data_IF_893059320066
#
_entry.id   IF_893059320066
#
_cell.length_a   1.000
_cell.length_b   1.000
_cell.length_c   1.000
_cell.angle_alpha   90.00
_cell.angle_beta   90.00
_cell.angle_gamma   90.00
#
_symmetry.space_group_name_H-M   'P 1'
#
loop_
_entity.id
_entity.type
_entity.pdbx_description
1 polymer ?
#
# COMPACT_ATOMS: atom_id res chain seq x y z
N UNK A 1 9.84 10.02 -27.63
CA UNK A 1 9.77 11.08 -27.21
C UNK A 1 10.41 10.36 -25.74
N UNK A 2 11.97 9.86 -25.39
CA UNK A 2 12.61 9.37 -24.22
C UNK A 2 12.17 10.29 -23.16
N UNK A 3 11.14 10.12 -21.92
CA UNK A 3 11.42 11.11 -20.92
C UNK A 3 12.14 10.25 -19.95
N UNK A 4 13.20 11.03 -19.51
CA UNK A 4 13.72 10.47 -18.75
C UNK A 4 13.71 9.65 -17.59
N UNK A 5 13.57 7.88 -17.72
CA UNK A 5 13.06 7.20 -16.51
C UNK A 5 13.88 7.29 -15.19
N UNK A 6 13.15 8.21 -14.67
CA UNK A 6 14.22 8.52 -12.84
C UNK A 6 14.00 7.11 -12.54
N UNK A 7 15.54 6.85 -11.93
CA UNK A 7 15.82 5.74 -11.68
C UNK A 7 15.31 5.22 -10.66
N UNK A 8 14.24 4.20 -10.12
CA UNK A 8 13.62 4.04 -8.96
C UNK A 8 14.81 3.82 -7.68
N UNK A 9 14.62 4.43 -6.80
CA UNK A 9 15.41 4.25 -5.59
C UNK A 9 14.92 3.11 -5.11
N UNK A 10 15.92 2.26 -4.24
CA UNK A 10 15.56 0.70 -3.55
C UNK A 10 15.84 0.65 -2.07
N UNK A 11 14.95 0.24 -1.49
CA UNK A 11 14.93 -0.14 0.08
C UNK A 11 15.62 -1.63 0.10
N UNK A 12 15.72 -2.02 1.20
CA UNK A 12 15.76 -3.58 1.65
C UNK A 12 15.16 -3.87 2.93
N UNK A 13 14.20 -4.42 3.46
CA UNK A 13 13.75 -5.47 4.54
C UNK A 13 14.61 -6.12 5.09
N UNK A 14 14.65 -6.36 6.62
CA UNK A 14 15.90 -7.59 7.36
C UNK A 14 15.21 -8.88 6.21
N UNK A 15 16.46 -9.33 5.72
CA UNK A 15 15.70 -11.26 5.69
C UNK A 15 15.16 -11.85 6.58
N UNK A 16 15.99 -12.05 7.25
CA UNK A 16 16.13 -12.45 8.81
C UNK A 16 14.45 -12.16 9.34
N UNK A 17 14.44 -11.21 9.32
CA UNK A 17 13.40 -10.58 10.21
C UNK A 17 11.96 -11.30 8.96
N UNK A 18 12.36 -11.05 8.14
CA UNK A 18 10.93 -10.93 6.62
C UNK A 18 10.88 -12.09 6.69
N UNK A 19 11.59 -13.29 7.31
CA UNK A 19 11.97 -15.05 6.95
C UNK A 19 10.82 -15.48 8.02
N UNK A 20 11.57 -14.83 9.62
CA UNK A 20 10.65 -15.06 10.73
C UNK A 20 8.93 -14.30 10.57
N UNK A 21 8.61 -13.17 9.72
CA UNK A 21 7.50 -13.30 9.61
C UNK A 21 7.19 -14.30 8.90
N UNK A 22 7.30 -14.62 7.52
CA UNK A 22 6.54 -15.35 6.74
C UNK A 22 6.50 -16.86 7.76
N UNK A 23 7.25 -17.29 7.90
CA UNK A 23 7.44 -18.22 9.09
C UNK A 23 5.73 -18.45 9.38
N UNK A 24 5.84 -17.07 10.26
CA UNK A 24 4.82 -17.49 11.24
C UNK A 24 3.29 -17.04 10.86
N UNK A 25 3.05 -16.44 9.45
CA UNK A 25 2.18 -16.22 8.82
C UNK A 25 2.15 -17.37 7.51
N UNK A 26 3.06 -18.07 7.22
CA UNK A 26 2.83 -19.43 6.39
C UNK A 26 2.26 -19.03 4.94
N UNK A 27 1.57 -19.80 4.96
CA UNK A 27 0.62 -19.55 3.05
C UNK A 27 -0.23 -18.65 3.31
N UNK A 28 -0.85 -18.22 4.23
CA UNK A 28 -1.37 -16.84 4.43
C UNK A 28 -0.95 -15.40 3.91
N UNK A 29 0.57 -15.26 3.85
CA UNK A 29 1.30 -14.04 2.92
C UNK A 29 2.12 -14.72 1.92
N UNK A 30 2.14 -14.09 1.08
CA UNK A 30 3.19 -13.52 0.02
C UNK A 30 4.16 -12.91 0.03
N UNK A 31 5.84 -12.91 -0.60
CA UNK A 31 7.14 -12.45 -0.39
C UNK A 31 6.60 -11.91 -1.40
N UNK A 32 6.70 -10.40 -1.54
CA UNK A 32 6.33 -9.48 -2.68
C UNK A 32 7.28 -8.17 -2.54
N UNK A 33 7.28 -7.77 -4.20
CA UNK A 33 8.08 -6.25 -4.27
C UNK A 33 6.79 -5.22 -4.11
N UNK A 34 7.06 -4.54 -2.63
CA UNK A 34 6.31 -2.98 -3.00
C UNK A 34 6.97 -1.98 -3.28
N UNK A 35 6.49 -1.05 -3.98
CA UNK A 35 6.20 0.07 -4.48
C UNK A 35 5.65 1.21 -3.50
N UNK A 36 6.57 2.37 -3.29
CA UNK A 36 5.83 3.11 -2.70
C UNK A 36 5.87 4.25 -2.95
N UNK A 37 4.76 5.03 -3.25
CA UNK A 37 4.39 6.27 -3.66
C UNK A 37 4.18 7.37 -3.21
N UNK A 38 3.92 8.57 -3.61
CA UNK A 38 4.17 9.87 -2.70
C UNK A 38 2.50 10.37 -2.70
N UNK A 39 1.55 9.72 -3.88
CA UNK A 39 0.02 9.75 -3.91
C UNK A 39 -0.52 8.42 -3.72
N UNK A 40 -1.72 8.65 -3.50
CA UNK A 40 -2.77 8.01 -3.54
C UNK A 40 -3.18 7.67 -5.18
N UNK A 41 -3.07 5.70 -5.95
CA UNK A 41 -3.11 5.41 -6.67
C UNK A 41 -4.22 5.00 -6.88
N UNK A 42 -5.28 5.52 -7.55
CA UNK A 42 -6.69 5.30 -7.23
C UNK A 42 -6.88 4.67 -8.63
N UNK A 43 -6.52 4.60 -10.07
CA UNK A 43 -6.77 4.29 -11.57
C UNK A 43 -6.31 2.64 -11.54
N UNK A 44 -7.30 1.73 -11.80
CA UNK A 44 -6.60 0.10 -12.13
C UNK A 44 -6.21 0.37 -13.26
N UNK A 45 -6.05 1.31 -14.36
CA UNK A 45 -4.55 1.24 -15.20
C UNK A 45 -3.24 2.12 -14.80
N UNK A 46 -3.61 2.72 -14.09
CA UNK A 46 -2.08 3.45 -13.13
C UNK A 46 -1.66 2.30 -12.41
N UNK A 47 -2.33 1.83 -11.89
CA UNK A 47 -2.12 0.85 -10.73
C UNK A 47 -1.23 -0.69 -11.55
N UNK A 48 -1.98 -1.13 -12.59
CA UNK A 48 -1.10 -2.19 -13.54
C UNK A 48 -0.48 -1.83 -14.27
N UNK A 49 -0.21 -0.31 -14.51
CA UNK A 49 1.28 0.49 -15.54
C UNK A 49 2.43 0.27 -14.35
N UNK A 50 2.01 0.80 -13.09
CA UNK A 50 3.24 0.57 -11.88
C UNK A 50 3.53 -0.68 -11.99
N UNK A 51 2.89 -1.78 -11.37
CA UNK A 51 2.95 -2.97 -10.94
C UNK A 51 3.67 -3.68 -12.43
N UNK A 52 3.27 -3.09 -13.52
CA UNK A 52 4.74 -3.47 -15.02
C UNK A 52 5.85 -3.22 -14.89
N UNK A 53 6.00 -1.75 -14.74
CA UNK A 53 6.90 -1.06 -14.62
C UNK A 53 8.09 -1.06 -13.78
N UNK A 54 7.95 -1.08 -12.53
CA UNK A 54 8.78 -1.73 -11.28
C UNK A 54 8.05 -3.12 -10.84
N UNK A 55 7.87 -3.99 -11.45
CA UNK A 55 7.88 -5.30 -11.20
C UNK A 55 7.35 -5.22 -9.83
N UNK A 56 6.40 -4.49 -9.17
CA UNK A 56 5.90 -4.55 -7.66
C UNK A 56 4.08 -5.22 -7.59
N UNK A 57 3.98 -5.84 -6.62
CA UNK A 57 2.65 -6.86 -6.88
C UNK A 57 1.57 -5.60 -5.83
N UNK A 58 2.42 -4.56 -5.49
CA UNK A 58 1.45 -3.52 -3.94
C UNK A 58 2.12 -2.48 -3.99
N UNK A 59 0.96 -1.26 -3.81
CA UNK A 59 1.70 0.00 -3.82
C UNK A 59 1.07 0.60 -2.87
N UNK A 60 1.92 1.25 -1.63
CA UNK A 60 1.71 1.84 -0.41
C UNK A 60 2.01 3.23 -0.40
N UNK A 61 2.12 4.28 0.90
CA UNK A 61 2.85 5.37 1.00
C UNK A 61 3.92 5.63 1.73
N UNK A 62 4.33 4.90 2.34
CA UNK A 62 5.10 4.50 3.73
C UNK A 62 6.33 3.86 3.66
N UNK A 63 6.31 2.58 3.02
CA UNK A 63 7.13 1.98 3.40
C UNK A 63 8.49 2.46 2.61
N UNK A 64 8.44 2.89 1.79
CA UNK A 64 9.87 4.18 1.84
C UNK A 64 10.58 5.07 2.68
N UNK A 65 9.62 5.64 3.03
CA UNK A 65 10.15 6.23 4.03
C UNK A 65 10.78 5.89 5.22
N UNK A 66 10.04 4.75 5.60
CA UNK A 66 9.68 4.19 7.22
C UNK A 66 11.36 3.07 7.02
N UNK A 67 11.49 3.04 5.72
CA UNK A 67 12.89 1.72 5.91
C UNK A 67 14.22 3.10 5.48
N UNK A 68 13.97 4.79 4.80
CA UNK A 68 14.85 5.26 4.85
C UNK A 68 15.35 5.77 6.16
N UNK A 69 14.25 5.93 7.60
CA UNK A 69 14.56 6.48 8.19
C UNK A 69 15.05 5.29 9.42
N UNK A 70 14.78 3.95 9.29
CA UNK A 70 14.99 3.03 10.19
C UNK A 70 16.37 2.18 10.25
N UNK A 71 16.67 2.41 8.48
CA UNK A 71 17.88 1.02 8.13
C UNK A 71 18.85 2.05 8.56
N UNK A 72 19.30 3.11 8.57
CA UNK A 72 20.25 4.06 8.87
C UNK A 72 20.50 4.00 10.64
N UNK A 73 19.56 3.65 11.35
CA UNK A 73 20.01 3.64 12.34
C UNK A 73 20.03 2.38 12.89
N UNK A 74 19.96 1.44 12.34
CA UNK A 74 20.17 0.05 12.44
C UNK A 74 18.88 -1.05 13.53
N UNK A 75 17.52 -0.91 12.69
CA UNK A 75 16.92 -1.35 13.15
C UNK A 75 16.53 -2.46 12.12
N UNK A 76 16.40 -3.77 12.25
CA UNK A 76 16.09 -4.52 11.65
C UNK A 76 14.22 -4.49 11.26
N UNK A 77 13.61 -4.12 9.84
CA UNK A 77 12.38 -3.98 9.63
C UNK A 77 12.07 -4.87 8.52
N UNK A 78 10.72 -5.66 8.24
CA UNK A 78 9.69 -6.19 7.66
C UNK A 78 8.64 -5.42 7.75
N UNK A 79 7.69 -5.57 6.75
CA UNK A 79 6.32 -4.95 6.32
C UNK A 79 5.50 -6.09 5.74
N UNK A 80 4.44 -6.48 6.33
CA UNK A 80 3.22 -6.92 6.29
C UNK A 80 2.26 -5.64 5.28
N UNK A 81 1.80 -6.85 4.47
CA UNK A 81 0.56 -5.58 3.85
C UNK A 81 -0.47 -6.51 3.38
N UNK A 82 -1.93 -6.01 4.15
CA UNK A 82 -3.23 -6.52 3.49
C UNK A 82 -3.72 -5.69 2.58
N UNK A 83 -4.13 -6.38 1.49
CA UNK A 83 -4.77 -5.27 0.35
C UNK A 83 -6.66 -5.56 0.38
N UNK A 84 -6.24 -4.23 0.42
CA UNK A 84 -7.72 -3.72 0.19
C UNK A 84 -8.42 -3.65 -0.62
N UNK A 85 -8.27 -3.87 -1.61
CA UNK A 85 -8.79 -3.56 -3.50
C UNK A 85 -7.50 -3.76 -4.23
N UNK A 86 -7.82 -4.19 -4.82
CA UNK A 86 -7.50 -4.85 -6.47
C UNK A 86 -6.99 -4.30 -7.35
N UNK A 87 -5.91 -4.60 -8.39
CA UNK A 87 -5.28 -3.68 -9.73
C UNK A 87 -6.53 -3.68 -10.51
N UNK A 88 -7.69 -4.40 -10.60
CA UNK A 88 -8.50 -4.67 -11.60
C UNK A 88 -9.65 -3.49 -11.39
N UNK A 89 -10.03 -2.64 -10.32
CA UNK A 89 -11.03 -1.79 -10.17
C UNK A 89 -10.32 -0.13 -9.57
N UNK A 90 -10.82 0.59 -10.20
CA UNK A 90 -10.48 1.97 -9.46
C UNK A 90 -11.50 2.85 -7.85
N UNK A 91 -10.80 2.88 -6.91
CA UNK A 91 -10.99 3.49 -5.80
C UNK A 91 -11.27 4.98 -6.59
N UNK A 92 -12.44 5.21 -5.61
CA UNK A 92 -12.77 6.89 -5.90
C UNK A 92 -11.58 7.92 -5.63
N UNK A 93 -11.78 8.60 -6.57
CA UNK A 93 -10.17 9.78 -6.58
C UNK A 93 -10.55 10.70 -5.43
N UNK A 94 -9.57 10.20 -4.74
CA UNK A 94 -9.68 10.82 -3.06
C UNK A 94 -8.46 11.92 -2.72
N UNK A 95 -7.74 12.29 -4.05
CA UNK A 95 -6.46 13.27 -3.99
C UNK A 95 -7.24 14.38 -3.48
N UNK A 96 -8.18 14.84 -3.91
CA UNK A 96 -8.13 16.28 -3.20
C UNK A 96 -8.56 16.09 -1.77
N UNK A 97 -8.90 14.62 -1.68
CA UNK A 97 -10.02 15.04 0.16
C UNK A 97 -8.13 14.56 0.83
N UNK A 98 -6.87 15.22 0.56
CA UNK A 98 -5.76 14.43 1.32
C UNK A 98 -5.55 15.75 1.43
N UNK A 99 -4.75 16.66 2.45
CA UNK A 99 -4.00 17.47 2.96
C UNK A 99 -2.73 17.20 2.57
N UNK A 100 -1.90 18.43 2.53
CA UNK A 100 -0.49 18.02 2.22
C UNK A 100 0.50 17.67 3.70
N UNK A 101 -0.44 17.40 5.01
CA UNK A 101 0.12 17.60 6.07
C UNK A 101 -0.68 15.57 6.25
N UNK A 102 -1.28 15.35 5.26
CA UNK A 102 -1.50 13.89 5.36
C UNK A 102 -2.88 14.13 5.75
N UNK A 103 -3.51 15.31 6.23
CA UNK A 103 -4.67 14.91 7.53
C UNK A 103 -6.12 14.88 6.00
N UNK A 104 -7.21 14.49 6.53
CA UNK A 104 -8.24 14.05 5.43
C UNK A 104 -9.16 15.16 5.57
N UNK A 105 -9.50 16.29 3.98
CA UNK A 105 -10.65 17.07 4.24
C UNK A 105 -12.01 16.37 4.12
N UNK A 106 -12.64 16.38 4.83
CA UNK A 106 -13.91 15.64 4.87
C UNK A 106 -15.35 15.81 4.01
N UNK A 107 -15.03 17.15 3.58
CA UNK A 107 -16.00 17.78 2.41
C UNK A 107 -15.41 17.41 1.23
N UNK A 108 -14.30 17.12 0.59
CA UNK A 108 -14.17 16.73 -0.39
C UNK A 108 -14.08 15.25 -0.54
N UNK A 109 -13.72 14.29 0.36
CA UNK A 109 -13.83 13.13 0.84
C UNK A 109 -15.30 12.36 0.48
N UNK A 110 -16.14 13.26 1.08
CA UNK A 110 -17.69 13.18 1.08
C UNK A 110 -18.26 12.89 -0.37
N UNK A 111 -17.92 14.15 -1.39
CA UNK A 111 -17.79 14.66 -2.65
C UNK A 111 -16.73 13.06 -3.48
N UNK A 112 -16.09 12.97 -2.96
CA UNK A 112 -15.54 12.11 -3.87
C UNK A 112 -15.86 10.58 -4.11
N UNK A 113 -16.61 10.49 -2.65
CA UNK A 113 -17.49 9.28 -2.57
C UNK A 113 -18.72 9.24 -2.95
N UNK A 114 -19.68 10.64 -3.02
CA UNK A 114 -20.36 10.85 -3.92
C UNK A 114 -20.53 10.62 -5.49
N UNK A 115 -19.80 11.48 -6.02
CA UNK A 115 -19.56 11.03 -7.56
C UNK A 115 -18.96 9.35 -8.15
N UNK A 116 -18.54 8.53 -6.89
CA UNK A 116 -18.07 7.86 -7.48
C UNK A 116 -18.64 6.26 -6.70
N UNK A 117 -20.37 6.17 -6.66
CA UNK A 117 -20.50 5.20 -5.53
C UNK A 117 -20.41 3.73 -5.42
N UNK A 118 -20.09 2.86 -6.80
CA UNK A 118 -19.68 1.58 -7.11
C UNK A 118 -18.21 1.70 -6.45
N UNK A 119 -17.52 2.66 -6.74
CA UNK A 119 -16.24 2.42 -6.72
C UNK A 119 -16.14 2.55 -5.00
N UNK A 120 -16.99 3.74 -4.12
CA UNK A 120 -16.88 3.91 -2.96
C UNK A 120 -17.19 2.71 -2.02
N UNK A 121 -18.15 2.01 -2.45
CA UNK A 121 -18.62 1.09 -1.48
C UNK A 121 -17.42 -0.08 -1.63
N UNK A 122 -17.26 -0.63 -2.72
CA UNK A 122 -15.83 -1.23 -3.04
C UNK A 122 -15.15 -0.84 -1.67
N UNK A 123 -14.63 0.42 -2.10
CA UNK A 123 -13.38 1.08 -1.08
C UNK A 123 -13.71 0.43 0.67
N UNK A 124 -15.21 0.80 0.91
CA UNK A 124 -15.52 0.50 2.44
C UNK A 124 -15.57 -0.58 2.65
N UNK A 125 -16.02 -1.92 2.03
CA UNK A 125 -15.94 -3.14 1.90
C UNK A 125 -14.65 -3.37 2.07
N UNK A 126 -14.20 -3.59 0.72
CA UNK A 126 -12.54 -3.40 1.09
C UNK A 126 -11.83 -3.62 2.07
N UNK A 127 -12.21 -2.06 2.72
CA UNK A 127 -11.21 -1.64 4.30
C UNK A 127 -11.47 -2.01 4.91
N UNK A 128 -12.77 -2.98 5.34
CA UNK A 128 -13.53 -3.03 6.77
C UNK A 128 -12.71 -4.67 6.58
N UNK A 129 -13.10 -5.59 5.42
CA UNK A 129 -12.47 -6.60 5.18
C UNK A 129 -10.90 -6.80 5.05
N UNK A 130 -10.05 -6.01 5.07
CA UNK A 130 -8.87 -5.79 5.00
C UNK A 130 -8.19 -5.62 6.64
N UNK A 131 -8.76 -4.52 7.41
CA UNK A 131 -9.36 -4.39 8.65
C UNK A 131 -9.32 -5.65 9.30
N UNK A 132 -10.37 -6.26 9.08
CA UNK A 132 -10.40 -7.51 9.92
C UNK A 132 -9.10 -8.87 9.79
N UNK A 133 -9.02 -9.02 8.22
CA UNK A 133 -8.05 -9.69 8.18
C UNK A 133 -6.04 -9.15 8.67
N UNK A 134 -5.60 -8.06 8.74
CA UNK A 134 -5.01 -7.28 9.51
C UNK A 134 -5.14 -7.59 10.75
N UNK A 135 -5.72 -7.24 11.66
CA UNK A 135 -6.36 -7.26 12.89
C UNK A 135 -5.83 -9.50 13.28
N UNK A 136 -6.44 -10.33 12.57
CA UNK A 136 -5.95 -11.88 12.74
C UNK A 136 -4.77 -12.14 12.23
N UNK A 137 -3.69 -11.33 11.51
CA UNK A 137 -2.33 -11.34 11.04
C UNK A 137 -1.49 -10.56 12.17
N UNK A 138 -1.99 -9.64 13.22
CA UNK A 138 -1.47 -9.45 14.01
C UNK A 138 -1.37 -9.86 14.81
N UNK A 139 -2.68 -10.28 15.41
CA UNK A 139 -2.72 -11.62 16.79
C UNK A 139 -2.22 -12.43 16.39
N UNK A 140 -1.72 -13.11 15.26
CA UNK A 140 -0.81 -14.29 15.13
C UNK A 140 0.35 -13.89 15.18
N UNK A 141 0.85 -13.00 14.39
CA UNK A 141 2.57 -12.14 14.97
C UNK A 141 2.48 -12.39 16.07
N UNK A 142 1.70 -12.13 17.07
CA UNK A 142 2.28 -11.83 18.55
C UNK A 142 1.84 -12.72 19.73
N UNK A 143 0.80 -13.49 19.09
CA UNK A 143 0.69 -14.96 19.98
C UNK A 143 1.70 -15.88 19.35
#
# INVERSE_FOLDING_TARGET
RNQDRSKALVQQCSSQLTSLVQQQLGNKANLVRGLSSDRVIWSSLEKRQLGQSYQADVVDMEGFATLSVLNPKGFAVAMVRVISDDSYYNIPDLTPAISADGSLKPFPLAMGMLKQPIAATRLIRGSLRGLKVLQQVSIRLFS
#
